data_IF_098155421999
#
_entry.id   IF_098155421999
#
_cell.length_a   1.000
_cell.length_b   1.000
_cell.length_c   1.000
_cell.angle_alpha   90.00
_cell.angle_beta   90.00
_cell.angle_gamma   90.00
#
_symmetry.space_group_name_H-M   'P 1'
#
loop_
_entity.id
_entity.type
_entity.pdbx_description
1 polymer ?
#
# COMPACT_ATOMS: atom_id res chain seq x y z
N UNK A 1 11.24 3.46 -17.76
CA UNK A 1 11.00 1.85 -17.11
C UNK A 1 9.77 1.67 -16.29
N UNK A 2 8.92 0.93 -16.81
CA UNK A 2 7.49 1.29 -15.78
C UNK A 2 8.10 0.43 -13.76
N UNK A 3 7.72 0.91 -13.04
CA UNK A 3 7.40 0.49 -11.51
C UNK A 3 6.40 0.04 -11.78
N UNK A 4 6.17 -0.89 -10.36
CA UNK A 4 4.89 -1.15 -9.13
C UNK A 4 5.31 -0.54 -8.13
N UNK A 5 3.99 0.03 -7.72
CA UNK A 5 3.62 1.23 -6.55
C UNK A 5 3.05 0.14 -5.85
N UNK A 6 3.09 -0.21 -4.61
CA UNK A 6 2.85 -0.63 -3.24
C UNK A 6 2.44 0.80 -2.47
N UNK A 7 1.12 0.86 -1.67
CA UNK A 7 0.90 1.33 -0.38
C UNK A 7 0.21 0.92 0.01
N UNK A 8 0.48 0.78 1.89
CA UNK A 8 -0.29 -0.08 2.35
C UNK A 8 -0.98 1.15 3.19
N UNK A 9 -2.45 1.40 3.67
CA UNK A 9 -2.56 2.14 4.66
C UNK A 9 -3.95 1.75 5.88
N UNK A 10 -4.64 2.36 7.06
CA UNK A 10 -5.08 1.54 7.62
C UNK A 10 -6.59 1.26 7.46
N UNK A 11 -7.10 1.53 6.57
CA UNK A 11 -8.23 1.45 6.10
C UNK A 11 -8.12 1.65 4.66
N UNK A 12 -9.40 2.22 3.92
CA UNK A 12 -9.96 2.08 2.27
C UNK A 12 -10.29 3.76 2.39
N UNK A 13 -10.43 4.32 3.32
CA UNK A 13 -10.95 6.30 3.22
C UNK A 13 -9.57 6.79 2.84
N UNK A 14 -8.44 6.18 3.91
CA UNK A 14 -7.07 6.84 3.12
C UNK A 14 -6.92 6.67 2.05
N UNK A 15 -6.75 5.33 1.63
CA UNK A 15 -6.41 5.00 -0.17
C UNK A 15 -7.36 5.41 -0.79
N UNK A 16 -8.50 5.72 -0.55
CA UNK A 16 -9.33 6.78 -1.50
C UNK A 16 -9.23 8.14 -1.40
N UNK A 17 -8.56 9.03 -0.67
CA UNK A 17 -8.23 9.72 -0.73
C UNK A 17 -6.57 10.37 -1.49
N UNK A 18 -5.50 8.97 -1.12
CA UNK A 18 -4.42 8.89 -1.93
C UNK A 18 -4.71 8.80 -3.54
N UNK A 19 -5.69 8.03 -3.72
CA UNK A 19 -6.20 8.10 -5.07
C UNK A 19 -6.59 9.01 -5.99
N UNK A 20 -7.53 9.93 -5.20
CA UNK A 20 -8.01 11.00 -5.45
C UNK A 20 -6.83 12.19 -5.73
N UNK A 21 -5.80 12.15 -4.86
CA UNK A 21 -4.82 13.19 -4.88
C UNK A 21 -3.68 13.00 -6.43
N UNK A 22 -4.06 11.31 -6.54
CA UNK A 22 -3.03 10.98 -8.10
C UNK A 22 -3.95 11.29 -9.30
N UNK A 23 -5.36 11.62 -9.30
CA UNK A 23 -6.17 11.56 -10.29
C UNK A 23 -5.85 12.45 -11.63
N UNK A 24 -4.89 13.68 -10.90
CA UNK A 24 -4.24 13.92 -12.10
C UNK A 24 -3.04 13.38 -12.74
N UNK A 25 -2.63 11.91 -12.00
CA UNK A 25 -1.29 11.58 -12.40
C UNK A 25 -0.92 10.37 -13.59
N UNK A 26 -2.81 10.31 -14.16
CA UNK A 26 -2.73 9.58 -15.28
C UNK A 26 -2.24 8.02 -14.92
N UNK A 27 -2.68 7.26 -13.53
CA UNK A 27 -1.85 6.01 -13.36
C UNK A 27 -2.86 5.06 -13.63
N UNK A 28 -2.47 3.46 -14.02
CA UNK A 28 -3.15 2.61 -14.00
C UNK A 28 -3.18 1.89 -12.87
N UNK A 29 -4.01 2.21 -12.22
CA UNK A 29 -4.58 1.72 -11.08
C UNK A 29 -4.88 -0.11 -11.02
N UNK A 30 -3.96 -0.85 -10.68
CA UNK A 30 -3.31 -2.49 -10.48
C UNK A 30 -4.81 -3.28 -10.02
N UNK A 31 -4.92 -3.00 -8.68
CA UNK A 31 -5.50 -3.75 -7.77
C UNK A 31 -5.71 -3.17 -6.17
N UNK A 32 -6.97 -2.82 -5.41
CA UNK A 32 -6.85 -2.77 -3.89
C UNK A 32 -7.26 -4.26 -3.40
N UNK A 33 -6.49 -4.36 -1.98
CA UNK A 33 -6.41 -6.22 -1.56
C UNK A 33 -7.10 -5.47 0.04
N UNK A 34 -7.64 -5.96 0.42
CA UNK A 34 -8.00 -6.27 1.75
C UNK A 34 -6.99 -6.88 2.50
N UNK A 35 -5.92 -6.64 3.09
CA UNK A 35 -5.00 -7.60 3.97
C UNK A 35 -5.00 -7.01 5.58
N UNK A 36 -3.97 -8.23 6.24
CA UNK A 36 -3.84 -7.86 7.62
C UNK A 36 -2.33 -7.41 8.13
N UNK A 37 -1.70 -6.77 8.76
CA UNK A 37 -0.96 -6.48 9.90
C UNK A 37 -0.71 -7.49 10.86
N UNK A 38 0.45 -8.10 10.97
CA UNK A 38 0.84 -9.03 11.95
C UNK A 38 2.14 -8.25 12.55
N UNK A 39 2.22 -8.24 13.37
CA UNK A 39 3.56 -7.76 14.48
C UNK A 39 3.93 -8.14 15.96
N UNK A 40 4.56 -8.97 16.17
CA UNK A 40 5.41 -9.09 17.43
C UNK A 40 5.71 -7.90 17.91
N UNK A 41 5.49 -7.97 19.43
CA UNK A 41 5.55 -6.76 20.01
C UNK A 41 6.94 -7.59 20.83
N UNK A 42 8.32 -7.27 20.59
CA UNK A 42 9.59 -7.28 21.62
C UNK A 42 9.20 -8.08 22.58
N UNK A 43 9.49 -9.23 23.11
CA UNK A 43 9.40 -9.79 24.18
C UNK A 43 10.73 -9.30 25.03
N UNK A 44 10.29 -7.87 25.67
CA UNK A 44 11.66 -7.84 26.92
C UNK A 44 11.39 -9.09 27.71
N UNK A 45 12.41 -10.69 27.63
CA UNK A 45 12.44 -11.31 28.63
C UNK A 45 12.67 -10.84 29.56
N UNK A 46 11.62 -10.82 30.02
CA UNK A 46 11.41 -11.16 31.91
C UNK A 46 11.23 -12.13 32.19
N UNK A 47 12.63 -12.96 32.15
CA UNK A 47 13.37 -14.60 32.51
C UNK A 47 12.61 -14.80 34.16
N UNK A 48 10.94 -15.09 33.56
CA UNK A 48 9.95 -15.73 34.28
C UNK A 48 10.28 -17.42 34.53
N UNK A 49 10.79 -17.67 35.28
CA UNK A 49 10.95 -19.61 35.02
C UNK A 49 9.69 -20.19 35.30
N UNK A 50 8.61 -20.54 34.39
CA UNK A 50 7.43 -21.43 34.60
C UNK A 50 7.92 -22.80 34.40
N UNK A 51 7.31 -23.63 35.16
CA UNK A 51 6.74 -24.92 35.30
C UNK A 51 5.50 -25.11 34.46
N UNK A 52 4.68 -23.92 34.62
CA UNK A 52 2.94 -24.37 34.09
C UNK A 52 2.90 -22.92 33.38
N UNK A 53 2.88 -22.83 32.05
CA UNK A 53 2.33 -21.20 31.87
C UNK A 53 2.08 -21.49 30.11
N UNK A 54 0.91 -21.45 29.96
CA UNK A 54 0.53 -20.85 28.46
C UNK A 54 0.96 -19.39 28.67
N UNK A 55 2.01 -19.59 27.45
CA UNK A 55 2.85 -18.55 27.34
C UNK A 55 2.03 -17.81 25.89
N UNK A 56 1.49 -16.43 26.91
CA UNK A 56 0.78 -15.24 26.24
C UNK A 56 0.54 -15.06 24.97
N UNK A 57 -0.77 -15.77 24.43
CA UNK A 57 -1.61 -15.53 22.86
C UNK A 57 -1.27 -13.56 22.58
N UNK A 58 -1.70 -12.83 23.33
CA UNK A 58 -1.46 -11.54 23.91
C UNK A 58 -0.36 -11.11 23.56
N UNK A 59 0.80 -11.53 22.83
CA UNK A 59 1.87 -11.43 22.05
C UNK A 59 1.63 -10.55 20.47
N UNK A 60 0.55 -11.13 19.91
CA UNK A 60 0.42 -10.47 18.53
C UNK A 60 -0.35 -9.49 18.08
N UNK A 61 -0.14 -8.26 17.28
CA UNK A 61 -0.85 -7.49 17.28
C UNK A 61 -0.83 -8.16 16.11
N UNK A 62 -2.39 -7.19 15.94
CA UNK A 62 -3.00 -8.12 14.19
C UNK A 62 -3.90 -6.90 13.98
N UNK A 63 -3.95 -5.81 13.33
CA UNK A 63 -4.51 -4.82 12.64
C UNK A 63 -4.99 -4.75 11.49
N UNK A 64 -6.27 -4.82 10.79
CA UNK A 64 -6.77 -5.06 9.30
C UNK A 64 -5.90 -3.62 8.74
N UNK A 65 -6.16 -3.88 7.23
CA UNK A 65 -5.02 -2.57 6.92
C UNK A 65 -5.62 -3.11 4.95
N UNK A 66 -5.18 -2.31 4.20
CA UNK A 66 -5.26 -1.95 3.04
C UNK A 66 -4.53 -2.11 2.27
N UNK A 67 -4.23 -2.53 0.82
CA UNK A 67 -3.27 -2.35 -0.03
C UNK A 67 -3.78 -1.89 -1.12
N UNK A 68 -2.70 -0.86 -1.50
CA UNK A 68 -3.14 -0.68 -3.29
C UNK A 68 -2.11 -0.76 -3.95
N UNK A 69 -2.56 -1.16 -5.26
CA UNK A 69 -0.86 -1.46 -6.25
C UNK A 69 -1.82 -0.51 -7.49
N UNK A 70 -0.75 0.27 -7.63
CA UNK A 70 -0.68 1.04 -9.20
C UNK A 70 0.64 0.47 -9.80
N UNK A 71 0.71 0.92 -11.29
CA UNK A 71 1.95 1.10 -12.19
C UNK A 71 1.83 2.12 -12.78
N UNK A 72 2.97 2.73 -12.40
CA UNK A 72 3.59 4.15 -12.90
C UNK A 72 4.59 3.60 -14.40
N UNK A 73 4.54 4.70 -15.26
CA UNK A 73 5.44 4.61 -16.32
C UNK A 73 6.86 4.76 -16.58
N UNK A 74 7.07 5.30 -15.59
CA UNK A 74 8.41 5.54 -15.17
C UNK A 74 9.07 5.82 -13.83
N UNK A 75 9.90 6.21 -13.04
CA UNK A 75 10.65 6.42 -11.96
C UNK A 75 10.08 7.62 -11.41
N UNK A 76 10.11 8.31 -12.38
CA UNK A 76 10.07 10.03 -11.51
C UNK A 76 8.51 9.88 -11.57
N UNK A 77 7.27 9.37 -12.40
CA UNK A 77 5.93 9.47 -11.72
C UNK A 77 6.03 8.45 -10.48
N UNK A 78 6.64 7.59 -10.24
CA UNK A 78 7.06 6.56 -9.30
C UNK A 78 6.95 7.07 -7.88
N UNK A 79 7.81 7.78 -7.92
CA UNK A 79 8.85 8.67 -7.04
C UNK A 79 7.66 9.75 -7.13
N UNK A 80 7.55 11.06 -7.38
CA UNK A 80 5.93 11.68 -7.22
C UNK A 80 4.97 10.99 -6.56
N UNK A 81 4.10 9.72 -6.90
CA UNK A 81 3.46 9.03 -6.39
C UNK A 81 3.38 8.23 -4.53
N UNK A 82 4.54 8.33 -4.71
CA UNK A 82 5.23 8.07 -3.47
C UNK A 82 4.95 9.37 -2.35
N UNK A 83 5.76 10.01 -2.88
CA UNK A 83 6.25 11.76 -2.00
C UNK A 83 4.13 12.22 -1.94
N UNK A 84 3.11 12.14 -2.80
CA UNK A 84 2.11 12.73 -2.93
C UNK A 84 1.31 11.67 -2.03
N UNK A 85 1.49 10.64 -1.88
CA UNK A 85 0.74 9.73 -0.52
C UNK A 85 1.28 9.87 1.00
N UNK A 86 2.76 10.08 0.80
CA UNK A 86 2.81 10.61 2.38
C UNK A 86 2.36 12.16 2.52
N UNK A 87 2.44 12.83 1.53
CA UNK A 87 1.74 14.21 1.88
C UNK A 87 0.61 14.24 2.23
N UNK A 88 -0.83 13.57 1.05
CA UNK A 88 -2.14 13.10 1.41
C UNK A 88 -2.12 12.59 3.11
N UNK A 89 -1.05 11.45 3.42
CA UNK A 89 -1.28 10.65 4.97
C UNK A 89 -1.14 11.83 5.78
N UNK A 90 -0.28 12.43 5.26
CA UNK A 90 0.01 13.55 6.66
C UNK A 90 -1.00 14.31 6.83
N UNK A 91 -1.28 14.72 5.68
CA UNK A 91 -2.59 15.79 5.76
C UNK A 91 -4.22 14.98 6.64
N UNK A 92 -4.21 13.99 6.67
CA UNK A 92 -5.36 13.29 7.31
C UNK A 92 -4.96 12.98 8.58
N UNK A 93 -3.81 12.82 9.13
CA UNK A 93 -3.68 12.83 10.63
C UNK A 93 -2.28 11.94 10.81
N UNK A 94 -2.26 11.48 9.05
CA UNK A 94 -1.06 9.87 9.71
C UNK A 94 -1.86 8.95 9.55
N UNK A 95 -1.05 7.84 9.81
CA UNK A 95 -0.53 6.51 9.54
C UNK A 95 -0.18 5.68 11.05
N UNK A 96 -0.39 4.63 11.46
CA UNK A 96 0.46 4.03 12.83
C UNK A 96 1.46 3.28 11.30
N UNK A 97 0.92 2.59 10.15
CA UNK A 97 1.65 1.72 9.86
C UNK A 97 1.72 2.16 8.34
N UNK A 98 0.91 2.88 7.65
CA UNK A 98 1.12 3.31 6.13
C UNK A 98 2.41 3.37 5.94
N UNK A 99 2.85 2.77 4.81
CA UNK A 99 3.94 2.36 3.81
C UNK A 99 4.21 2.90 2.25
N UNK A 100 4.97 3.31 1.91
CA UNK A 100 4.44 2.91 0.39
C UNK A 100 6.04 2.64 -0.41
N UNK A 101 6.17 2.02 -1.46
CA UNK A 101 7.20 1.29 -1.96
C UNK A 101 7.06 1.22 -3.71
N UNK A 102 7.87 1.44 -4.03
CA UNK A 102 8.40 1.19 -5.25
C UNK A 102 9.63 0.35 -6.41
N UNK A 103 9.26 -0.42 -7.00
CA UNK A 103 10.11 -1.40 -7.50
C UNK A 103 10.52 -1.54 -8.93
N UNK A 104 11.21 -1.25 -9.92
CA UNK A 104 10.97 -1.62 -11.19
C UNK A 104 10.31 -2.88 -11.56
N UNK A 105 9.77 -2.94 -12.93
CA UNK A 105 9.21 -4.01 -13.55
C UNK A 105 10.17 -4.09 -14.60
N UNK A 106 10.55 -5.07 -14.76
CA UNK A 106 10.85 -6.34 -16.10
C UNK A 106 10.16 -6.50 -17.22
N UNK A 107 9.11 -6.61 -16.40
CA UNK A 107 8.10 -6.55 -17.94
C UNK A 107 6.62 -6.38 -17.45
N UNK A 108 5.88 -5.30 -18.04
CA UNK A 108 4.36 -4.96 -18.01
C UNK A 108 3.86 -4.85 -19.10
N UNK A 109 2.19 -5.81 -19.73
CA UNK A 109 1.73 -5.43 -20.10
C UNK A 109 0.11 -5.37 -19.91
N UNK A 110 -0.37 -4.71 -20.69
CA UNK A 110 -1.82 -4.15 -20.21
C UNK A 110 -2.27 -5.00 -21.44
N UNK A 111 -3.24 -6.09 -20.76
CA UNK A 111 -4.05 -7.00 -21.73
C UNK A 111 -5.47 -6.53 -21.53
N UNK A 112 -6.04 -6.76 -22.59
CA UNK A 112 -7.38 -6.19 -23.24
C UNK A 112 -7.73 -5.01 -23.80
N UNK A 113 -7.14 -4.11 -23.88
CA UNK A 113 -7.35 -2.69 -23.63
C UNK A 113 -7.94 -2.97 -25.43
N UNK A 114 -8.74 -3.13 -25.45
CA UNK A 114 -9.93 -2.07 -26.70
C UNK A 114 -9.78 -0.76 -26.97
N UNK A 115 -8.90 -0.11 -28.32
CA UNK A 115 -8.52 0.85 -28.88
C UNK A 115 -10.15 1.38 -28.41
N UNK A 116 -9.96 3.06 -28.22
CA UNK A 116 -11.10 3.89 -28.17
C UNK A 116 -11.79 3.66 -29.95
N UNK A 117 -12.75 3.83 -30.33
CA UNK A 117 -13.38 3.67 -31.69
C UNK A 117 -13.91 4.93 -31.53
N UNK A 118 -12.61 5.77 -32.33
CA UNK A 118 -12.95 7.09 -33.14
C UNK A 118 -13.96 7.16 -33.32
N UNK A 119 -15.35 7.85 -32.27
CA UNK A 119 -16.71 8.54 -33.41
C UNK A 119 -16.05 9.56 -34.99
N UNK A 120 -16.04 8.48 -35.87
CA UNK A 120 -16.04 9.73 -36.96
C UNK A 120 -18.10 9.83 -37.62
N UNK A 121 -18.22 10.60 -36.57
CA UNK A 121 -19.21 11.33 -38.06
C UNK A 121 -19.88 12.04 -37.24
#
# INVERSE_FOLDING_TARGET
MAYQIMIVADDGDQLDEIIHAWADLHLELGAQLDCVRVWRRPSERRHIPMRYGFEQLDRLGVQAAVALFAVAPDHEIAERCVTSADETLLQIGGSEAAYAVAWPLTIARQIGRTAPQGKGQ
#
